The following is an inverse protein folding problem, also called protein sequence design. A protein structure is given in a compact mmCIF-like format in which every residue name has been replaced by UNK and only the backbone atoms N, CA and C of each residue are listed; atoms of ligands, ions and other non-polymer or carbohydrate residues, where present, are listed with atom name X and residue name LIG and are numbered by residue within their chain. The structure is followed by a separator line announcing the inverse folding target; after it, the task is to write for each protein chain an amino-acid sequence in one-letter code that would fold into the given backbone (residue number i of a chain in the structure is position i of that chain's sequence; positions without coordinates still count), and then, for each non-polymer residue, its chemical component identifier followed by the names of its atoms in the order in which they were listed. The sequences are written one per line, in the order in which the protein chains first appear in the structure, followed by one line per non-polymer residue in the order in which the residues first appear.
data_IF_884077998572
#
_entry.id   IF_884077998572
#
_cell.length_a   1.000
_cell.length_b   1.000
_cell.length_c   1.000
_cell.angle_alpha   90.00
_cell.angle_beta   90.00
_cell.angle_gamma   90.00
#
_symmetry.space_group_name_H-M   'P 1'
#
loop_
_entity.id
_entity.type
_entity.pdbx_description
1 polymer ?
#
# COMPACT_ATOMS: atom_id res chain seq x y z
N UNK A 1 -7.11 -18.78 -15.46
CA UNK A 1 -5.65 -18.02 -15.47
C UNK A 1 -4.61 -19.11 -15.22
N UNK A 2 -3.60 -19.30 -16.07
CA UNK A 2 -2.63 -20.39 -16.37
C UNK A 2 -1.72 -20.66 -14.70
N UNK A 3 -1.43 -21.75 -14.90
CA UNK A 3 -1.04 -21.94 -13.87
C UNK A 3 0.71 -21.16 -13.54
N UNK A 4 1.47 -21.84 -14.83
CA UNK A 4 2.52 -20.74 -14.93
C UNK A 4 2.58 -19.17 -14.47
N UNK A 5 1.40 -18.68 -14.86
CA UNK A 5 0.77 -17.44 -14.63
C UNK A 5 0.82 -16.75 -12.61
N UNK A 6 -0.01 -17.84 -12.51
CA UNK A 6 -0.16 -18.06 -10.77
C UNK A 6 1.68 -18.25 -10.48
N UNK A 7 2.60 -19.06 -10.45
CA UNK A 7 3.96 -19.52 -10.39
C UNK A 7 4.71 -18.29 -10.59
N UNK A 8 4.49 -17.68 -11.45
CA UNK A 8 5.78 -16.17 -11.89
C UNK A 8 5.12 -15.08 -10.73
N UNK A 9 3.48 -14.78 -10.98
CA UNK A 9 2.67 -13.64 -9.97
C UNK A 9 3.26 -13.75 -8.40
N UNK A 10 3.76 -15.70 -8.50
CA UNK A 10 3.88 -15.85 -6.81
C UNK A 10 5.40 -15.62 -6.88
N UNK A 11 6.22 -15.76 -7.19
CA UNK A 11 7.78 -15.52 -7.86
C UNK A 11 8.03 -13.74 -7.62
N UNK A 12 7.25 -13.17 -8.41
CA UNK A 12 7.48 -11.71 -8.00
C UNK A 12 7.17 -11.54 -7.26
N UNK A 13 5.76 -11.32 -6.25
CA UNK A 13 5.36 -11.21 -4.53
C UNK A 13 6.62 -11.27 -3.88
N UNK A 14 7.02 -12.73 -3.79
CA UNK A 14 8.40 -13.27 -3.01
C UNK A 14 9.19 -12.27 -3.13
N UNK A 15 10.16 -12.24 -4.34
CA UNK A 15 11.16 -11.06 -4.48
C UNK A 15 10.89 -9.97 -4.15
N UNK A 16 10.19 -8.89 -4.35
CA UNK A 16 9.53 -7.97 -4.26
C UNK A 16 9.67 -7.90 -2.57
N UNK A 17 9.01 -8.91 -1.55
CA UNK A 17 8.75 -8.95 -0.32
C UNK A 17 10.46 -8.86 0.00
N UNK A 18 11.34 -9.78 -0.48
CA UNK A 18 12.88 -9.91 -0.37
C UNK A 18 13.26 -8.56 -0.34
N UNK A 19 13.19 -7.77 -1.12
CA UNK A 19 14.25 -6.75 -1.73
C UNK A 19 13.18 -5.18 -1.19
N UNK A 20 11.95 -5.49 -0.75
CA UNK A 20 11.28 -3.99 0.42
C UNK A 20 12.36 -4.32 1.71
N UNK A 21 12.04 -5.93 2.23
CA UNK A 21 13.00 -5.66 3.86
C UNK A 21 14.62 -5.66 3.66
N UNK A 22 15.10 -4.69 2.70
CA UNK A 22 16.46 -4.47 2.52
C UNK A 22 16.72 -3.17 2.54
N UNK A 23 15.53 -2.14 2.23
CA UNK A 23 15.34 -0.96 1.34
C UNK A 23 15.06 -0.29 3.04
N UNK A 24 14.05 -0.20 3.40
CA UNK A 24 13.47 0.51 4.56
C UNK A 24 13.64 -0.07 5.81
N UNK A 25 14.09 0.48 7.08
CA UNK A 25 13.38 0.20 8.47
C UNK A 25 11.37 0.27 8.80
N UNK A 26 11.35 -0.11 9.81
CA UNK A 26 9.50 0.19 9.43
C UNK A 26 9.53 1.62 10.28
N UNK A 27 10.31 2.43 11.40
CA UNK A 27 10.37 3.10 11.45
C UNK A 27 10.61 4.43 10.05
N UNK A 28 11.55 4.10 9.03
CA UNK A 28 11.18 4.88 7.90
C UNK A 28 9.93 5.03 7.43
N UNK A 29 9.42 3.88 7.06
CA UNK A 29 7.83 3.74 6.56
C UNK A 29 7.07 4.53 7.15
N UNK A 30 7.62 4.35 8.66
CA UNK A 30 6.31 4.92 9.74
C UNK A 30 6.43 6.42 9.40
N UNK A 31 7.76 6.86 9.19
CA UNK A 31 7.94 8.33 9.10
C UNK A 31 7.18 8.87 7.35
N UNK A 32 7.13 7.94 6.44
CA UNK A 32 6.84 8.40 5.71
C UNK A 32 5.34 8.61 5.45
N UNK A 33 4.62 7.56 6.12
CA UNK A 33 3.78 7.07 6.01
C UNK A 33 2.67 8.14 7.36
N UNK A 34 2.85 8.96 8.12
CA UNK A 34 3.15 9.89 9.27
C UNK A 34 3.02 11.19 8.73
N UNK A 35 4.22 11.46 7.88
CA UNK A 35 4.84 12.83 7.17
C UNK A 35 3.55 14.15 7.38
N UNK A 36 3.41 15.31 8.05
CA UNK A 36 2.97 15.81 7.89
C UNK A 36 1.20 15.72 8.35
N UNK A 37 0.52 14.86 8.61
CA UNK A 37 -0.35 14.70 8.95
C UNK A 37 -1.19 15.05 9.99
N UNK A 38 -2.75 15.54 10.21
CA UNK A 38 -2.72 16.24 11.12
C UNK A 38 -3.32 14.75 12.59
N UNK A 39 -3.60 13.66 11.50
CA UNK A 39 -3.81 12.64 12.54
C UNK A 39 -3.24 11.68 12.02
N UNK A 40 -1.94 11.08 12.34
CA UNK A 40 -0.86 10.19 11.91
C UNK A 40 -1.37 8.62 12.20
N UNK A 41 -2.02 8.66 13.32
CA UNK A 41 -2.31 7.23 13.51
C UNK A 41 -3.47 6.56 12.32
N UNK A 42 -4.57 7.56 11.92
CA UNK A 42 -5.25 6.67 10.64
C UNK A 42 -4.65 6.55 9.52
N UNK A 43 -3.60 7.57 8.90
CA UNK A 43 -2.82 7.12 7.92
C UNK A 43 -2.34 5.86 8.29
N UNK A 44 -1.35 5.30 9.90
CA UNK A 44 -0.86 4.39 9.59
C UNK A 44 -1.78 3.02 9.59
N UNK A 45 -3.66 3.49 9.89
CA UNK A 45 -4.16 2.39 9.40
C UNK A 45 -4.72 2.31 8.12
N UNK A 46 -5.04 3.03 7.59
CA UNK A 46 -4.91 2.89 6.35
C UNK A 46 -3.66 2.65 5.66
N UNK A 47 -2.81 2.76 5.79
CA UNK A 47 -1.30 2.19 5.46
C UNK A 47 -1.34 0.92 5.78
N UNK A 48 -1.92 0.26 6.64
CA UNK A 48 -2.23 -1.13 7.24
C UNK A 48 -3.55 -1.69 6.44
N UNK A 49 -4.22 -1.06 6.29
CA UNK A 49 -5.51 -1.52 5.17
C UNK A 49 -4.87 -1.58 3.72
N UNK A 50 -3.72 -0.91 3.24
CA UNK A 50 -3.49 -1.77 1.92
C UNK A 50 -2.71 -3.54 2.11
N UNK A 51 -3.95 -4.21 2.10
CA UNK A 51 -3.58 -4.97 1.86
C UNK A 51 -4.08 -6.43 0.87
N UNK A 52 -4.14 -5.19 -0.31
CA UNK A 52 -4.83 -5.61 -1.59
C UNK A 52 -6.77 -5.89 -1.35
N UNK A 53 -7.31 -6.26 -0.46
CA UNK A 53 -8.47 -6.59 -0.23
C UNK A 53 -9.49 -5.07 -0.13
N UNK A 54 -8.93 -4.04 0.45
CA UNK A 54 -9.69 -2.53 0.67
C UNK A 54 -9.88 -1.84 -0.44
N UNK A 55 -10.81 -1.19 -1.21
CA UNK A 55 -10.67 -0.42 -2.08
C UNK A 55 -10.31 1.21 -1.57
N UNK A 56 -9.71 1.83 -2.59
CA UNK A 56 -9.07 3.08 -2.85
C UNK A 56 -10.14 3.86 -1.56
N UNK A 57 -11.78 3.49 -1.39
CA UNK A 57 -12.94 4.21 -1.29
C UNK A 57 -12.60 3.76 0.10
N UNK A 58 -12.55 2.29 0.53
CA UNK A 58 -12.81 1.84 1.93
C UNK A 58 -11.45 2.30 2.74
N UNK A 59 -10.24 2.58 1.97
CA UNK A 59 -8.98 2.86 2.67
C UNK A 59 -9.61 4.46 3.28
N UNK A 60 -9.85 5.10 1.90
CA UNK A 60 -10.75 6.52 2.58
C UNK A 60 -11.03 6.65 3.63
N UNK A 61 -12.08 5.63 3.72
CA UNK A 61 -13.09 5.76 4.80
C UNK A 61 -12.62 5.38 6.22
N UNK A 62 -11.17 4.46 6.23
CA UNK A 62 -10.82 4.48 7.51
C UNK A 62 -9.88 5.37 7.42
N UNK A 63 -9.34 6.02 7.02
CA UNK A 63 -8.59 7.84 7.39
C UNK A 63 -9.43 8.45 7.36
N UNK A 64 -10.65 8.54 7.42
CA UNK A 64 -11.61 9.57 7.62
C UNK A 64 -11.67 11.43 6.32
N UNK A 65 -10.73 10.42 5.74
CA UNK A 65 -10.76 11.33 4.14
C UNK A 65 -11.27 11.22 3.02
N UNK A 66 -11.51 12.39 1.75
CA UNK A 66 -12.52 11.87 0.36
C UNK A 66 -11.41 11.20 -0.36
N UNK A 67 -12.11 10.19 -0.98
CA UNK A 67 -11.01 9.62 -2.55
C UNK A 67 -10.40 10.19 -3.49
N UNK A 68 -10.47 11.96 -3.47
CA UNK A 68 -9.45 12.70 -4.25
C UNK A 68 -8.92 13.34 -3.22
N UNK A 69 -8.67 13.18 -1.55
CA UNK A 69 -7.56 13.51 -1.11
C UNK A 69 -6.59 12.59 -0.71
N UNK A 70 -6.75 11.29 -0.83
CA UNK A 70 -6.32 10.22 -0.49
C UNK A 70 -5.52 9.69 -2.08
N UNK A 71 -5.78 9.72 -3.28
CA UNK A 71 -5.19 9.89 -4.41
C UNK A 71 -3.80 9.66 -4.62
N UNK A 72 -3.70 11.19 -4.30
CA UNK A 72 -2.41 11.52 -4.92
C UNK A 72 -1.50 11.13 -3.48
N UNK A 73 -1.70 10.90 -2.13
CA UNK A 73 -0.81 10.38 -1.57
C UNK A 73 -1.08 8.52 -1.60
N UNK A 74 -1.72 8.14 -1.98
CA UNK A 74 -1.20 6.22 -2.61
C UNK A 74 -0.34 6.83 -3.89
N UNK A 75 -0.43 7.56 -4.75
CA UNK A 75 0.21 7.85 -5.16
C UNK A 75 1.81 8.37 -5.30
N UNK A 76 2.04 8.88 -3.91
CA UNK A 76 3.24 9.54 -3.61
C UNK A 76 3.81 7.74 -2.60
N UNK A 77 2.81 7.08 -1.74
CA UNK A 77 3.53 6.25 -1.30
C UNK A 77 4.01 5.12 -2.50
N UNK A 78 3.38 5.03 -3.37
CA UNK A 78 3.36 4.23 -4.45
C UNK A 78 4.72 4.41 -5.36
N UNK A 79 5.22 5.85 -5.22
CA UNK A 79 6.51 6.18 -5.94
C UNK A 79 7.48 5.78 -5.51
N UNK A 80 7.42 6.48 -4.31
CA UNK A 80 8.75 5.77 -2.81
C UNK A 80 8.53 4.38 -3.22
N UNK A 81 7.63 2.98 -2.97
CA UNK A 81 7.95 2.25 -3.44
C UNK A 81 7.49 1.58 -1.98
N UNK A 82 6.72 2.09 -1.07
CA UNK A 82 5.94 1.82 0.06
C UNK A 82 4.95 0.70 0.12
N UNK A 83 4.19 0.84 -1.14
CA UNK A 83 2.89 0.11 -1.54
C UNK A 83 2.78 -0.08 -3.32
N UNK A 84 2.04 -0.92 -3.46
CA UNK A 84 1.93 -1.07 -5.11
C UNK A 84 0.48 -1.07 -5.33
N UNK A 85 -0.55 -0.93 -6.61
CA UNK A 85 -1.36 -1.11 -6.80
C UNK A 85 -2.07 -2.31 -7.07
N UNK A 86 -2.87 -3.38 -6.89
CA UNK A 86 -3.37 -4.13 -7.31
C UNK A 86 -4.60 -4.40 -7.98
N UNK A 87 -4.55 -4.69 -9.30
CA UNK A 87 -5.65 -3.98 -10.42
C UNK A 87 -6.75 -5.61 -10.39
N UNK A 88 -7.58 -5.22 -9.79
CA UNK A 88 -9.01 -6.08 -9.84
C UNK A 88 -9.95 -5.17 -10.43
N UNK A 89 -11.34 -5.93 -10.81
CA UNK A 89 -12.22 -5.60 -11.02
C UNK A 89 -12.96 -4.90 -9.79
N UNK A 90 -13.46 -3.58 -9.74
CA UNK A 90 -14.45 -3.02 -8.69
C UNK A 90 -13.71 -1.68 -8.33
N UNK A 91 -12.34 -1.44 -8.68
CA UNK A 91 -11.40 0.18 -8.31
C UNK A 91 -10.28 -0.20 -8.21
N UNK A 92 -9.23 0.71 -7.61
CA UNK A 92 -8.49 0.76 -7.52
C UNK A 92 -7.74 -0.19 -5.88
N UNK A 93 -7.18 -0.74 -5.82
CA UNK A 93 -6.62 -1.70 -4.78
C UNK A 93 -4.87 -1.66 -4.53
N UNK A 94 -4.47 -1.44 -3.18
CA UNK A 94 -3.07 -1.22 -3.05
C UNK A 94 -2.70 -2.29 -1.88
N UNK A 95 -1.35 -3.02 -2.37
CA UNK A 95 -0.54 -3.86 -1.18
C UNK A 95 0.76 -3.17 -0.73
N UNK A 96 0.65 -3.35 0.62
CA UNK A 96 1.92 -2.79 0.92
C UNK A 96 3.07 -3.48 1.04
N UNK A 97 4.29 -2.95 0.70
CA UNK A 97 5.68 -3.94 0.72
C UNK A 97 6.23 -4.13 2.43
N UNK A 98 6.07 -3.32 3.52
CA UNK A 98 6.75 -2.82 4.88
C UNK A 98 5.62 -3.42 5.98
N UNK A 99 5.87 -4.19 6.77
CA UNK A 99 5.24 -4.50 8.50
C UNK A 99 5.33 -2.59 9.20
N UNK A 100 4.43 -2.14 9.60
CA UNK A 100 4.73 -0.92 10.55
C UNK A 100 3.77 -1.16 11.74
#
# INVERSE_FOLDING_TARGET
MNDDIKKLIKQNEIIISLLGRLVFKPEDVRKIVTAKKQNPQKYIEGYNACDGNHSLTDIAKIIGVTPGTLSPILAEWEEIGIIYEVEKRGGKFYKKLFPI
#
